data_IF_800944406014
#
_entry.id   IF_800944406014
#
_cell.length_a   1.000
_cell.length_b   1.000
_cell.length_c   1.000
_cell.angle_alpha   90.00
_cell.angle_beta   90.00
_cell.angle_gamma   90.00
#
_symmetry.space_group_name_H-M   'P 1'
#
loop_
_entity.id
_entity.type
_entity.pdbx_description
1 polymer ?
#
# COMPACT_ATOMS: atom_id res chain seq x y z
N UNK A 1 -9.40 21.43 -13.91
CA UNK A 1 -8.73 21.17 -12.37
C UNK A 1 -9.68 20.93 -11.46
N UNK A 2 -10.80 20.95 -11.00
CA UNK A 2 -11.25 20.32 -9.93
C UNK A 2 -11.45 18.72 -10.46
N UNK A 3 -11.84 18.38 -11.26
CA UNK A 3 -11.57 16.46 -11.41
C UNK A 3 -10.23 16.23 -11.18
N UNK A 4 -9.33 17.22 -11.69
CA UNK A 4 -8.06 16.12 -11.64
C UNK A 4 -7.53 16.33 -10.27
N UNK A 5 -7.78 17.08 -9.68
CA UNK A 5 -7.90 17.20 -7.97
C UNK A 5 -8.46 16.16 -7.60
N UNK A 6 -9.35 15.92 -7.57
CA UNK A 6 -10.26 14.80 -7.06
C UNK A 6 -9.66 13.13 -7.76
N UNK A 7 -9.34 13.30 -8.83
CA UNK A 7 -8.43 11.75 -9.49
C UNK A 7 -7.22 11.70 -9.01
N UNK A 8 -6.31 12.34 -8.31
CA UNK A 8 -5.05 12.42 -7.61
C UNK A 8 -5.21 12.11 -6.52
N UNK A 9 -6.33 11.89 -5.51
CA UNK A 9 -6.45 11.61 -4.01
C UNK A 9 -7.12 10.20 -3.83
N UNK A 10 -8.04 10.46 -5.31
CA UNK A 10 -8.79 9.36 -5.49
C UNK A 10 -8.46 8.00 -6.36
N UNK A 11 -6.75 8.05 -6.74
CA UNK A 11 -5.84 7.10 -6.93
C UNK A 11 -5.27 6.59 -5.83
N UNK A 12 -5.18 7.72 -4.62
CA UNK A 12 -4.57 6.51 -2.84
C UNK A 12 -5.32 6.43 -2.74
N UNK A 13 -6.68 6.65 -2.80
CA UNK A 13 -7.61 6.06 -1.45
C UNK A 13 -8.07 5.02 -2.58
N UNK A 14 -8.40 4.72 -3.61
CA UNK A 14 -8.36 3.28 -4.59
C UNK A 14 -7.14 2.08 -4.14
N UNK A 15 -5.89 2.43 -3.88
CA UNK A 15 -4.89 1.84 -3.63
C UNK A 15 -4.84 1.14 -1.93
N UNK A 16 -5.26 2.21 -1.52
CA UNK A 16 -5.47 1.58 0.21
C UNK A 16 -6.33 0.90 0.06
N UNK A 17 -7.87 0.90 -0.40
CA UNK A 17 -9.07 -0.28 -0.81
C UNK A 17 -8.50 -1.33 -0.68
N UNK A 18 -7.87 -1.34 -2.50
CA UNK A 18 -6.94 -2.77 -2.82
C UNK A 18 -6.16 -3.15 -1.61
N UNK A 19 -4.98 -2.34 -0.96
CA UNK A 19 -4.75 -3.25 0.41
C UNK A 19 -5.37 -3.87 1.64
N UNK A 20 -6.17 -3.20 1.77
CA UNK A 20 -7.26 -3.69 2.90
C UNK A 20 -8.17 -4.68 2.29
N UNK A 21 -8.93 -4.29 1.00
CA UNK A 21 -9.29 -5.53 0.49
C UNK A 21 -8.59 -7.08 0.90
N UNK A 22 -7.54 -6.83 -0.01
CA UNK A 22 -6.71 -7.76 -0.01
C UNK A 22 -6.53 -9.28 1.21
N UNK A 23 -5.34 -7.78 2.36
CA UNK A 23 -4.78 -8.31 3.35
C UNK A 23 -5.48 -8.47 4.83
N UNK A 24 -7.06 -7.63 5.08
CA UNK A 24 -7.95 -7.94 5.85
C UNK A 24 -8.32 -9.53 6.31
N UNK A 25 -8.93 -9.28 6.81
CA UNK A 25 -9.59 -10.92 7.34
C UNK A 25 -11.10 -11.08 6.23
N UNK A 26 -11.31 -12.42 5.99
CA UNK A 26 -12.41 -12.41 5.05
C UNK A 26 -11.22 -13.10 3.23
N UNK A 27 -11.98 -13.55 2.45
CA UNK A 27 -11.48 -13.60 1.29
C UNK A 27 -11.79 -12.37 0.15
N UNK A 28 -10.92 -12.07 -0.62
CA UNK A 28 -11.01 -10.91 -1.49
C UNK A 28 -12.01 -11.52 -2.80
N UNK A 29 -12.90 -10.72 -3.13
CA UNK A 29 -13.41 -10.93 -4.14
C UNK A 29 -13.12 -9.93 -5.53
N UNK A 30 -12.90 -10.02 -6.65
CA UNK A 30 -12.97 -9.38 -7.83
C UNK A 30 -13.64 -9.07 -8.79
N UNK A 31 -14.27 -8.08 -8.81
CA UNK A 31 -14.96 -8.08 -10.37
C UNK A 31 -14.52 -7.78 -11.67
N UNK A 32 -15.11 -8.23 -12.53
CA UNK A 32 -14.08 -8.46 -14.05
C UNK A 32 -13.83 -6.67 -14.34
N UNK A 33 -12.38 -6.70 -14.61
CA UNK A 33 -11.41 -5.96 -15.03
C UNK A 33 -11.38 -4.77 -13.99
N UNK A 34 -11.60 -4.88 -12.85
CA UNK A 34 -11.20 -3.90 -11.97
C UNK A 34 -9.46 -3.88 -10.96
N UNK A 35 -8.79 -5.18 -11.45
CA UNK A 35 -7.12 -5.11 -11.46
C UNK A 35 -6.46 -3.27 -11.86
N UNK A 36 -7.28 -2.85 -13.07
CA UNK A 36 -6.96 -1.29 -13.20
C UNK A 36 -8.02 -0.46 -13.07
N UNK A 37 -8.03 0.81 -13.12
CA UNK A 37 -8.93 2.00 -12.84
C UNK A 37 -10.42 1.53 -13.65
N UNK A 38 -11.33 1.31 -13.42
CA UNK A 38 -12.48 1.06 -13.73
C UNK A 38 -13.72 2.44 -13.54
N UNK A 39 -13.93 3.14 -14.01
CA UNK A 39 -15.24 3.90 -13.65
C UNK A 39 -16.50 3.97 -14.15
N UNK A 40 -16.98 2.41 -14.73
CA UNK A 40 -18.29 2.58 -14.62
C UNK A 40 -19.09 2.66 -14.10
N UNK A 41 -20.31 2.96 -14.40
CA UNK A 41 -21.33 3.70 -13.26
C UNK A 41 -22.61 2.38 -13.08
N UNK A 42 -23.50 2.44 -12.96
CA UNK A 42 -24.52 1.61 -12.72
C UNK A 42 -24.59 0.74 -13.54
N UNK A 43 -25.73 -0.21 -13.31
CA UNK A 43 -26.22 -1.37 -14.77
C UNK A 43 -26.95 -0.54 -15.61
N UNK A 44 -26.83 -0.93 -17.24
CA UNK A 44 -26.01 -1.57 -17.65
C UNK A 44 -24.10 -1.55 -17.53
N UNK A 45 -24.21 -0.23 -17.77
CA UNK A 45 -22.43 0.17 -17.85
C UNK A 45 -21.46 -0.43 -17.07
N UNK A 46 -21.38 -1.25 -15.90
CA UNK A 46 -21.28 -2.14 -15.55
C UNK A 46 -21.11 -3.56 -15.88
N UNK A 47 -21.64 -3.82 -17.05
CA UNK A 47 -21.98 -5.08 -17.64
C UNK A 47 -21.09 -5.13 -19.18
N UNK A 48 -20.58 -3.66 -19.47
CA UNK A 48 -19.86 -3.93 -20.98
C UNK A 48 -18.56 -4.93 -20.45
N UNK A 49 -18.09 -5.84 -21.71
CA UNK A 49 -17.03 -6.53 -22.07
C UNK A 49 -15.98 -5.96 -21.56
N UNK A 50 -14.81 -6.93 -20.99
CA UNK A 50 -14.09 -6.66 -20.57
C UNK A 50 -12.74 -6.82 -21.60
N UNK A 51 -12.18 -5.98 -22.00
CA UNK A 51 -10.86 -6.27 -22.89
C UNK A 51 -9.48 -6.80 -21.95
N UNK A 52 -9.65 -8.30 -22.36
CA UNK A 52 -8.52 -8.81 -21.32
C UNK A 52 -7.45 -9.08 -22.41
N UNK A 53 -7.61 -8.83 -23.72
CA UNK A 53 -5.98 -8.76 -24.22
C UNK A 53 -5.18 -7.35 -24.24
N UNK A 54 -6.09 -6.24 -23.62
CA UNK A 54 -5.12 -5.31 -23.12
C UNK A 54 -4.70 -5.16 -21.91
N UNK A 55 -5.50 -6.15 -21.01
CA UNK A 55 -4.99 -6.18 -19.34
C UNK A 55 -4.04 -7.39 -19.82
N UNK A 56 -3.66 -8.49 -20.26
CA UNK A 56 -3.00 -9.82 -20.45
C UNK A 56 -1.87 -8.83 -21.02
N UNK A 57 -1.55 -7.89 -21.99
CA UNK A 57 -0.57 -7.09 -21.89
C UNK A 57 0.05 -6.27 -20.65
N UNK A 58 -1.32 -5.19 -20.15
CA UNK A 58 -0.18 -4.72 -19.00
C UNK A 58 0.22 -5.36 -18.02
N UNK A 59 -0.45 -6.66 -17.68
CA UNK A 59 1.10 -7.62 -16.79
C UNK A 59 2.02 -8.22 -17.55
N UNK A 60 2.07 -8.52 -18.60
CA UNK A 60 3.26 -8.46 -19.33
C UNK A 60 4.17 -7.97 -19.25
N UNK A 61 3.45 -6.36 -19.19
CA UNK A 61 4.78 -5.07 -19.23
C UNK A 61 4.99 -4.81 -17.37
N UNK A 62 3.96 -5.25 -16.77
CA UNK A 62 4.88 -5.09 -15.22
C UNK A 62 5.38 -6.38 -14.67
N UNK A 63 4.82 -7.31 -15.31
CA UNK A 63 6.09 -8.93 -15.07
C UNK A 63 7.81 -8.06 -15.79
N UNK A 64 7.29 -7.72 -16.70
CA UNK A 64 8.94 -7.65 -17.25
C UNK A 64 9.80 -6.40 -16.74
N UNK A 65 9.06 -5.07 -16.10
CA UNK A 65 9.54 -4.41 -15.21
C UNK A 65 9.83 -4.95 -14.12
N UNK A 66 9.09 -5.60 -13.27
CA UNK A 66 9.71 -6.70 -12.33
C UNK A 66 10.82 -7.10 -12.26
N UNK A 67 11.18 -7.39 -13.23
CA UNK A 67 12.65 -8.10 -13.77
C UNK A 67 13.72 -7.49 -14.29
N UNK A 68 13.42 -6.23 -14.48
CA UNK A 68 14.24 -5.43 -15.54
C UNK A 68 14.72 -4.11 -14.62
N UNK A 69 13.86 -3.48 -13.89
CA UNK A 69 14.34 -2.74 -12.58
C UNK A 69 14.39 -3.35 -11.53
N UNK A 70 15.20 -2.25 -10.62
CA UNK A 70 15.13 -2.24 -9.41
C UNK A 70 13.74 -2.37 -8.38
N UNK A 71 13.62 -2.59 -7.05
CA UNK A 71 12.26 -2.68 -6.79
C UNK A 71 12.02 -0.95 -6.62
N UNK A 72 13.04 -0.24 -5.83
CA UNK A 72 12.79 1.21 -5.95
C UNK A 72 12.89 2.15 -7.35
N UNK A 73 13.32 1.74 -8.20
CA UNK A 73 12.76 2.84 -9.45
C UNK A 73 11.66 2.42 -10.16
N UNK A 74 10.64 1.09 -9.83
CA UNK A 74 9.51 0.53 -10.29
C UNK A 74 9.24 1.60 -9.74
N UNK A 75 8.69 1.12 -8.52
CA UNK A 75 7.93 1.93 -7.73
C UNK A 75 7.28 3.64 -7.69
N UNK A 76 8.51 3.82 -7.60
CA UNK A 76 8.81 5.81 -8.15
C UNK A 76 8.42 5.67 -9.89
N UNK A 77 8.35 4.75 -10.72
CA UNK A 77 8.14 4.72 -12.19
C UNK A 77 6.37 5.03 -11.89
N UNK A 78 5.80 3.76 -11.58
CA UNK A 78 4.64 3.59 -11.16
C UNK A 78 3.72 4.77 -10.39
N UNK A 79 4.67 5.55 -9.68
CA UNK A 79 3.71 6.56 -8.69
C UNK A 79 3.92 7.50 -9.81
N UNK A 80 4.47 8.16 -10.58
CA UNK A 80 5.04 9.18 -11.81
C UNK A 80 4.04 9.09 -12.76
N UNK A 81 3.08 7.68 -13.18
CA UNK A 81 2.49 7.35 -14.02
C UNK A 81 1.41 6.62 -13.38
N UNK A 82 1.14 6.81 -12.42
CA UNK A 82 -0.20 6.36 -11.52
C UNK A 82 -1.64 6.36 -12.20
N UNK A 83 -1.50 7.57 -13.11
CA UNK A 83 -3.15 7.35 -13.88
C UNK A 83 -3.13 6.46 -15.07
N UNK A 84 -1.95 5.71 -15.07
CA UNK A 84 -2.35 4.72 -15.98
C UNK A 84 -2.71 3.04 -15.82
N UNK A 85 -2.71 3.27 -14.28
CA UNK A 85 -3.22 1.98 -13.65
C UNK A 85 -2.46 0.94 -13.36
N UNK A 86 -0.95 0.67 -13.69
CA UNK A 86 -0.24 -0.23 -13.44
C UNK A 86 0.14 0.08 -12.34
N UNK A 87 -0.12 1.13 -11.48
CA UNK A 87 0.05 0.49 -10.18
C UNK A 87 -0.80 0.11 -9.54
N UNK A 88 -2.10 -0.22 -9.78
CA UNK A 88 -2.96 -0.38 -8.83
C UNK A 88 -2.86 -1.92 -9.44
N UNK A 89 -2.65 -2.31 -11.07
CA UNK A 89 -2.18 -4.04 -11.00
C UNK A 89 -1.08 -4.16 -10.32
N UNK A 90 -0.25 -3.70 -10.07
CA UNK A 90 1.52 -4.13 -9.45
C UNK A 90 0.83 -4.59 -7.69
N UNK A 91 -0.09 -3.23 -7.22
CA UNK A 91 -0.42 -3.90 -5.48
C UNK A 91 -1.51 -4.92 -5.83
N UNK A 92 -2.28 -4.94 -6.35
CA UNK A 92 -3.09 -5.93 -6.69
C UNK A 92 -2.65 -6.87 -6.62
N UNK A 93 -1.55 -7.61 -7.71
CA UNK A 93 -0.69 -8.43 -8.03
C UNK A 93 0.15 -8.99 -6.52
N UNK A 94 1.09 -7.89 -6.61
CA UNK A 94 1.70 -8.02 -5.35
C UNK A 94 0.91 -8.66 -4.36
N UNK A 95 0.20 -7.92 -3.66
CA UNK A 95 -0.86 -8.08 -2.52
C UNK A 95 -1.43 -9.82 -2.53
N UNK A 96 -1.91 -9.82 -3.43
CA UNK A 96 -2.46 -11.36 -3.91
C UNK A 96 -1.31 -12.33 -3.63
N UNK A 97 -0.11 -12.45 -3.94
CA UNK A 97 0.71 -13.20 -3.71
C UNK A 97 1.56 -13.80 -2.97
N UNK A 98 1.87 -11.94 -2.05
CA UNK A 98 1.82 -12.35 -0.60
C UNK A 98 0.81 -13.19 0.16
N UNK A 99 -0.57 -13.00 -0.01
CA UNK A 99 -1.82 -13.42 0.46
C UNK A 99 -1.57 -15.21 0.05
N UNK A 100 -1.55 -15.78 -1.32
CA UNK A 100 -1.33 -16.80 -1.44
C UNK A 100 0.57 -17.54 -1.03
N UNK A 101 0.60 -16.87 -0.70
CA UNK A 101 2.31 -17.78 -0.42
C UNK A 101 2.01 -17.94 1.37
N UNK A 102 1.55 -17.24 2.21
CA UNK A 102 1.26 -16.87 3.39
C UNK A 102 -0.55 -17.31 3.93
N UNK A 103 -1.34 -18.60 3.44
CA UNK A 103 -2.17 -18.94 4.08
C UNK A 103 -3.12 -19.16 5.26
N UNK A 104 -1.87 -19.53 6.09
CA UNK A 104 -2.25 -19.92 7.54
C UNK A 104 -2.16 -18.34 8.25
N UNK A 105 -1.45 -17.55 7.71
CA UNK A 105 -1.34 -15.72 8.41
C UNK A 105 -2.88 -15.05 7.96
N UNK A 106 -3.21 -15.46 6.50
CA UNK A 106 -4.68 -14.58 5.97
C UNK A 106 -5.75 -15.16 5.98
N UNK A 107 -5.88 -16.50 6.55
CA UNK A 107 -7.36 -17.55 6.80
C UNK A 107 -7.41 -17.37 8.03
N UNK A 108 -6.31 -17.58 8.98
CA UNK A 108 -6.37 -17.52 10.61
C UNK A 108 -5.59 -16.87 11.18
N UNK A 109 -5.15 -16.39 10.74
CA UNK A 109 -4.10 -15.22 11.87
C UNK A 109 -5.00 -13.66 12.18
N UNK A 110 -4.45 -14.13 13.65
CA UNK A 110 -5.01 -12.69 14.32
C UNK A 110 -4.90 -11.21 13.24
N UNK A 111 -5.91 -9.85 13.74
CA UNK A 111 -6.26 -9.14 12.82
C UNK A 111 -5.69 -8.22 14.37
N UNK A 112 -4.70 -7.09 14.45
CA UNK A 112 -4.35 -5.81 15.22
C UNK A 112 -4.22 -4.67 14.58
N UNK A 113 -5.41 -3.57 15.15
CA UNK A 113 -4.82 -1.99 14.68
C UNK A 113 -3.55 -1.77 15.16
N UNK A 114 -3.03 -1.24 14.15
CA UNK A 114 -1.61 -0.82 14.08
C UNK A 114 -1.76 0.92 14.88
N UNK A 115 -1.17 1.64 15.86
CA UNK A 115 -0.88 2.63 17.02
C UNK A 115 -0.01 3.80 15.59
N UNK A 116 -0.48 5.22 15.79
CA UNK A 116 0.11 6.20 15.22
C UNK A 116 -0.03 7.30 16.13
N UNK A 117 1.15 7.73 16.36
CA UNK A 117 1.37 8.87 17.28
C UNK A 117 1.89 10.50 16.29
N UNK A 118 1.63 11.69 16.07
CA UNK A 118 2.54 12.36 16.35
C UNK A 118 1.16 13.33 15.38
N UNK A 119 1.96 14.61 14.58
CA UNK A 119 1.11 15.56 14.01
C UNK A 119 0.29 15.03 12.78
N UNK A 120 0.29 13.77 11.86
CA UNK A 120 0.47 13.11 10.82
C UNK A 120 -0.87 11.93 10.79
N UNK A 121 -0.74 11.24 12.29
CA UNK A 121 -1.57 10.32 12.82
C UNK A 121 -2.70 10.08 12.69
N UNK A 122 -3.99 11.52 12.03
CA UNK A 122 -5.16 11.08 11.63
C UNK A 122 -5.17 10.81 9.78
N UNK A 123 -3.82 10.63 9.72
CA UNK A 123 -4.01 10.58 8.14
C UNK A 123 -2.95 9.68 7.52
N UNK A 124 -2.69 8.55 8.86
CA UNK A 124 -2.51 7.36 8.66
C UNK A 124 -2.81 5.73 9.09
N UNK A 125 -3.05 4.96 8.87
CA UNK A 125 -3.95 3.95 8.91
C UNK A 125 -3.09 2.58 8.56
N UNK A 126 -3.20 1.41 9.86
CA UNK A 126 -2.36 0.26 9.36
C UNK A 126 -3.13 -1.00 10.25
N UNK A 127 -2.54 -2.04 9.96
CA UNK A 127 -2.80 -3.41 10.70
C UNK A 127 -2.15 -4.32 10.76
N UNK A 128 -2.06 -5.56 11.69
CA UNK A 128 -1.28 -6.10 11.84
C UNK A 128 -1.99 -7.41 11.26
N UNK A 129 -1.67 -8.29 10.34
CA UNK A 129 -2.25 -9.64 10.47
C UNK A 129 -0.76 -10.80 10.66
N UNK A 130 -0.78 -11.34 12.32
CA UNK A 130 -0.32 -12.28 12.71
C UNK A 130 -0.70 -13.20 13.46
N UNK A 131 0.46 -14.61 13.17
CA UNK A 131 0.13 -16.02 14.11
C UNK A 131 1.45 -16.16 14.74
N UNK A 132 1.50 -17.27 15.22
CA UNK A 132 2.73 -17.81 15.75
C UNK A 132 4.00 -17.23 15.72
N UNK A 133 4.00 -17.53 13.99
CA UNK A 133 5.42 -17.66 12.90
C UNK A 133 5.56 -16.66 12.53
N UNK A 134 4.90 -15.93 12.18
CA UNK A 134 4.34 -15.36 10.46
C UNK A 134 3.56 -13.59 11.22
N UNK A 135 4.35 -12.53 10.68
CA UNK A 135 3.47 -11.43 10.56
C UNK A 135 3.67 -10.26 9.35
N UNK A 136 2.60 -9.66 9.18
CA UNK A 136 2.38 -9.05 8.32
C UNK A 136 2.31 -7.03 8.17
N UNK A 137 2.82 -6.15 8.44
CA UNK A 137 2.37 -4.87 8.78
C UNK A 137 1.93 -4.56 7.38
N UNK A 138 0.48 -4.06 7.58
CA UNK A 138 -0.16 -3.09 6.00
C UNK A 138 -0.36 -1.72 6.68
N UNK A 139 0.40 -0.72 6.09
CA UNK A 139 0.56 0.66 6.46
C UNK A 139 0.05 1.42 5.25
N UNK A 140 -1.34 2.03 5.20
CA UNK A 140 -1.77 3.15 4.59
C UNK A 140 -2.03 4.20 4.56
N UNK A 141 -2.15 5.23 3.49
CA UNK A 141 -2.44 6.60 4.07
C UNK A 141 -4.17 6.93 3.70
N UNK A 142 -4.91 7.93 4.15
CA UNK A 142 -5.79 8.48 4.74
C UNK A 142 -5.87 9.52 4.45
N UNK A 143 -7.44 10.25 3.98
CA UNK A 143 -7.95 11.78 4.36
C UNK A 143 -6.61 12.75 3.54
N UNK A 144 -5.74 12.25 2.43
CA UNK A 144 -4.37 12.71 1.87
C UNK A 144 -5.37 14.68 1.39
N UNK A 145 -6.15 14.95 1.08
CA UNK A 145 -6.69 15.64 0.70
C UNK A 145 -6.57 17.20 1.69
N UNK A 146 -6.47 16.81 2.70
CA UNK A 146 -5.81 17.80 3.81
C UNK A 146 -4.62 18.22 4.31
N UNK A 147 -3.89 16.81 3.73
CA UNK A 147 -2.54 16.47 4.74
C UNK A 147 -1.65 17.22 3.35
N UNK A 148 -2.09 17.37 2.28
CA UNK A 148 -1.23 17.65 0.78
C UNK A 148 -2.34 18.31 -0.09
N UNK A 149 -2.52 19.70 0.35
CA UNK A 149 -3.35 20.68 -0.55
C UNK A 149 -3.14 20.63 -2.01
N UNK A 150 -1.90 20.66 -1.88
CA UNK A 150 -1.43 20.96 -3.37
C UNK A 150 -0.69 19.69 -3.96
N UNK A 151 -1.93 19.15 -4.99
CA UNK A 151 -1.52 18.89 -6.00
C UNK A 151 -0.09 17.98 -7.02
N UNK A 152 0.51 18.93 -6.64
CA UNK A 152 1.66 19.08 -7.24
C UNK A 152 3.10 17.91 -6.31
N UNK A 153 2.34 18.11 -4.84
CA UNK A 153 2.95 17.16 -3.55
C UNK A 153 2.53 15.84 -3.63
N UNK A 154 3.92 14.96 -3.54
CA UNK A 154 3.60 13.39 -3.64
C UNK A 154 3.39 13.26 -1.56
N UNK A 155 2.65 12.06 -1.22
CA UNK A 155 2.80 12.27 -0.05
C UNK A 155 3.77 11.06 0.30
N UNK A 156 4.78 11.68 0.15
CA UNK A 156 6.31 10.73 0.49
C UNK A 156 6.80 11.50 1.51
N UNK A 157 7.69 10.99 2.59
CA UNK A 157 9.37 11.36 3.16
C UNK A 157 8.20 12.01 4.35
N UNK A 158 9.58 12.83 5.40
CA UNK A 158 9.81 13.17 6.17
C UNK A 158 9.22 14.50 6.15
N UNK A 159 9.35 15.38 4.85
CA UNK A 159 8.65 17.04 4.77
C UNK A 159 6.80 16.54 5.05
N UNK A 160 6.06 15.31 4.49
CA UNK A 160 5.00 15.53 4.56
C UNK A 160 4.26 14.27 6.06
N UNK A 161 5.39 13.97 6.39
CA UNK A 161 4.37 12.87 7.46
C UNK A 161 5.23 13.16 8.47
N UNK A 162 6.07 14.05 8.61
CA UNK A 162 6.96 15.27 10.14
C UNK A 162 7.11 13.98 10.78
N UNK A 163 7.18 13.97 12.79
CA UNK A 163 7.39 13.18 13.32
C UNK A 163 6.13 12.46 13.79
N UNK A 164 5.79 11.41 12.71
CA UNK A 164 4.44 10.68 12.80
C UNK A 164 5.16 9.32 12.63
N UNK A 165 5.07 8.72 14.07
CA UNK A 165 5.46 7.30 13.75
C UNK A 165 4.32 6.00 14.35
N UNK A 166 4.44 4.59 13.82
CA UNK A 166 3.90 4.04 14.11
C UNK A 166 4.14 2.77 15.91
N UNK A 167 3.34 2.44 16.30
CA UNK A 167 3.84 2.43 17.39
C UNK A 167 4.13 0.74 17.11
N UNK A 168 5.51 0.09 17.60
CA UNK A 168 5.73 -0.81 17.64
C UNK A 168 5.16 -1.74 18.91
N UNK A 169 4.34 -2.98 18.88
CA UNK A 169 4.46 -3.83 19.72
C UNK A 169 5.93 -3.83 20.79
N UNK A 170 6.01 -3.74 22.18
CA UNK A 170 7.06 -4.36 22.72
C UNK A 170 8.17 -5.78 21.89
N UNK A 171 7.29 -6.72 21.73
CA UNK A 171 7.75 -8.08 20.75
C UNK A 171 8.51 -7.85 19.77
N UNK A 172 8.81 -6.93 19.37
CA UNK A 172 9.14 -6.36 17.99
C UNK A 172 9.83 -5.48 17.36
N UNK A 173 10.26 -4.45 18.79
CA UNK A 173 11.18 -3.31 18.78
C UNK A 173 12.59 -3.66 18.45
N UNK A 174 13.18 -4.64 18.36
CA UNK A 174 14.34 -5.15 17.94
C UNK A 174 14.41 -5.91 16.56
N UNK A 175 13.44 -6.00 16.06
CA UNK A 175 13.50 -6.75 14.27
C UNK A 175 13.62 -5.49 13.82
N UNK A 176 14.55 -5.75 12.36
CA UNK A 176 14.13 -5.25 11.46
C UNK A 176 12.81 -5.52 10.24
N UNK A 177 12.65 -4.65 9.58
CA UNK A 177 11.73 -5.02 8.60
C UNK A 177 12.03 -4.79 7.28
N UNK A 178 11.57 -5.82 6.43
CA UNK A 178 11.69 -5.71 5.07
C UNK A 178 10.48 -5.27 4.73
N UNK A 179 10.08 -3.85 3.65
CA UNK A 179 9.30 -3.58 2.82
C UNK A 179 8.89 -4.62 1.35
N UNK A 180 8.26 -5.06 1.43
CA UNK A 180 7.57 -5.95 0.76
C UNK A 180 7.24 -5.03 -0.87
N UNK A 181 7.56 -3.82 -0.70
CA UNK A 181 6.80 -3.35 -1.97
C UNK A 181 8.19 -2.82 -2.29
N UNK A 182 9.25 -2.41 -1.67
CA UNK A 182 10.38 -1.48 -2.04
C UNK A 182 11.80 -1.90 -1.96
N UNK A 183 11.65 -3.29 -0.73
CA UNK A 183 12.60 -4.20 -0.53
C UNK A 183 13.84 -3.37 0.58
N UNK A 184 13.03 -2.20 0.61
CA UNK A 184 14.16 -1.92 1.88
C UNK A 184 13.86 -2.06 3.44
N UNK A 185 15.06 -2.33 3.93
CA UNK A 185 15.23 -2.43 5.70
C UNK A 185 14.91 -1.30 6.33
N UNK A 186 13.64 -1.46 7.34
CA UNK A 186 13.52 -0.23 8.00
C UNK A 186 13.29 -0.90 9.53
N UNK A 187 14.37 -0.15 9.98
CA UNK A 187 14.25 -0.44 11.45
C UNK A 187 14.19 0.63 12.87
N UNK A 188 13.09 0.40 13.63
CA UNK A 188 12.79 0.61 14.64
C UNK A 188 13.56 1.71 15.62
N UNK A 189 13.19 2.84 15.44
CA UNK A 189 13.41 4.29 16.18
C UNK A 189 13.21 4.47 17.22
N UNK A 190 14.36 5.28 18.18
CA UNK A 190 13.79 5.84 19.26
C UNK A 190 13.08 7.18 19.72
N UNK A 191 11.85 7.80 19.33
CA UNK A 191 11.39 9.03 19.38
C UNK A 191 11.77 9.27 20.69
N UNK A 192 11.18 10.64 20.42
CA UNK A 192 10.77 11.90 21.78
C UNK A 192 9.71 11.04 22.81
N UNK A 193 8.96 9.93 22.60
CA UNK A 193 7.70 9.90 23.52
C UNK A 193 7.75 7.96 23.49
N UNK A 194 8.07 7.47 22.39
CA UNK A 194 7.78 6.13 22.29
C UNK A 194 8.93 5.20 21.10
N UNK A 195 9.71 4.10 21.04
CA UNK A 195 9.84 3.41 19.80
C UNK A 195 9.12 2.76 19.16
N UNK A 196 8.92 3.22 17.75
CA UNK A 196 8.57 2.66 16.71
C UNK A 196 8.79 3.02 15.37
N UNK A 197 8.52 2.76 14.08
CA UNK A 197 8.58 2.84 12.59
C UNK A 197 7.85 4.56 12.12
N UNK A 198 9.07 5.27 11.90
CA UNK A 198 8.56 6.37 11.44
C UNK A 198 7.71 6.44 9.98
N UNK A 199 7.09 6.94 9.98
CA UNK A 199 5.37 6.88 9.21
C UNK A 199 6.46 7.89 7.55
N UNK A 200 7.52 8.70 8.10
CA UNK A 200 8.15 9.40 6.97
C UNK A 200 9.11 8.24 6.40
N UNK A 201 9.49 7.52 6.90
CA UNK A 201 10.23 6.61 6.39
C UNK A 201 9.76 5.33 5.91
N UNK A 202 9.05 5.10 6.36
CA UNK A 202 8.26 3.25 5.48
C UNK A 202 7.47 4.43 4.06
N UNK A 203 7.16 5.52 4.51
CA UNK A 203 6.60 5.87 2.66
C UNK A 203 7.70 7.11 2.00
N UNK A 204 9.01 6.79 2.74
CA UNK A 204 10.13 7.65 1.92
C UNK A 204 10.33 7.48 0.37
N UNK A 205 9.73 5.98 -0.48
CA UNK A 205 9.80 6.31 -2.07
C UNK A 205 8.73 5.44 -2.79
N UNK A 206 7.82 5.07 -1.21
CA UNK A 206 5.57 4.66 -2.18
C UNK A 206 5.29 5.04 -0.83
N UNK A 207 4.10 5.50 -0.89
CA UNK A 207 3.17 5.74 0.23
C UNK A 207 2.61 4.76 0.64
N UNK A 208 2.70 3.90 0.53
CA UNK A 208 2.48 2.47 0.99
C UNK A 208 3.38 1.55 1.77
N UNK A 209 3.30 0.96 2.99
CA UNK A 209 4.00 -0.54 2.93
C UNK A 209 3.44 -1.44 3.58
N UNK A 210 4.14 -2.99 3.16
CA UNK A 210 3.68 -4.02 3.53
C UNK A 210 5.30 -4.55 4.39
N UNK A 211 5.23 -4.60 5.67
CA UNK A 211 6.31 -5.13 5.80
C UNK A 211 6.26 -6.09 6.89
N UNK A 212 7.61 -7.28 6.95
CA UNK A 212 7.83 -8.15 7.44
C UNK A 212 8.78 -8.36 8.20
N UNK A 213 9.12 -9.10 9.39
CA UNK A 213 10.08 -9.04 10.14
C UNK A 213 11.48 -9.79 9.37
N UNK A 214 12.75 -8.77 9.27
CA UNK A 214 13.95 -9.84 8.87
C UNK A 214 14.80 -10.54 9.72
N UNK A 215 14.48 -11.91 9.31
CA UNK A 215 14.98 -13.24 9.88
C UNK A 215 16.78 -13.12 10.06
#
# INVERSE_FOLDING_TARGET
>A
PFQQRISKYGIYNSLSQVLIKILAPGVPDFYQGTELWDFRLVDPDNRQPVDYVFRQQRLSELQHLQKTIAPLDLVQRLLQDAESGLIKMYLTTTALHIRKSNPQLFLEGSYRPLEFKGEQAHHVCGFMRHNHSQICLVIFPRLLTTLIPDQTISPLGEPIWGKTSMRLPPEFMAHSFRNLLTQEIVTPQNGLSMVGLPVGVLFQHFPFALLEPVS
#
